data_IF_218241674212
#
_entry.id   IF_218241674212
#
_cell.length_a   1.000
_cell.length_b   1.000
_cell.length_c   1.000
_cell.angle_alpha   90.00
_cell.angle_beta   90.00
_cell.angle_gamma   90.00
#
_symmetry.space_group_name_H-M   'P 1'
#
loop_
_entity.id
_entity.type
_entity.pdbx_description
1 polymer ?
#
# COMPACT_ATOMS: atom_id res chain seq x y z
N UNK A 1 -23.99 29.51 22.45
CA UNK A 1 -23.88 27.91 22.56
C UNK A 1 -25.12 27.47 23.27
N UNK A 2 -26.15 27.52 23.10
CA UNK A 2 -26.79 26.59 23.88
C UNK A 2 -27.85 26.03 23.62
N UNK A 3 -27.78 25.33 22.42
CA UNK A 3 -28.39 24.00 21.50
C UNK A 3 -28.38 22.97 21.76
N UNK A 4 -27.05 22.52 21.86
CA UNK A 4 -26.54 21.09 21.25
C UNK A 4 -27.32 20.06 23.14
N UNK A 5 -27.54 20.61 24.07
CA UNK A 5 -27.90 19.78 25.06
C UNK A 5 -29.23 19.30 25.55
N UNK A 6 -30.37 19.45 24.36
CA UNK A 6 -30.95 18.65 24.63
C UNK A 6 -32.01 17.61 23.17
N UNK A 7 -30.64 17.19 22.16
CA UNK A 7 -30.47 15.94 21.66
C UNK A 7 -29.75 15.14 22.07
N UNK A 8 -29.16 15.60 23.14
CA UNK A 8 -28.24 14.01 24.09
C UNK A 8 -29.65 13.14 25.00
N UNK A 9 -30.60 14.03 25.31
CA UNK A 9 -31.59 13.20 26.50
C UNK A 9 -32.37 12.31 25.92
N UNK A 10 -32.85 12.96 24.23
CA UNK A 10 -33.94 11.89 23.65
C UNK A 10 -33.46 10.73 23.10
N UNK A 11 -31.85 10.20 22.98
CA UNK A 11 -31.29 9.07 22.53
C UNK A 11 -31.39 7.87 23.90
N UNK A 12 -30.90 8.82 25.05
CA UNK A 12 -31.40 7.93 25.98
C UNK A 12 -32.70 6.53 26.29
N UNK A 13 -33.48 6.85 25.85
CA UNK A 13 -34.99 6.84 26.58
C UNK A 13 -35.64 5.81 25.52
N UNK A 14 -35.14 5.79 23.96
CA UNK A 14 -35.72 4.72 23.25
C UNK A 14 -34.98 2.80 23.29
N UNK A 15 -34.16 2.69 23.47
CA UNK A 15 -33.70 1.32 23.95
C UNK A 15 -33.34 0.89 25.33
N UNK A 16 -34.91 0.71 25.75
CA UNK A 16 -35.22 -0.45 27.25
C UNK A 16 -36.26 -1.65 26.34
N UNK A 17 -35.93 -1.98 25.33
CA UNK A 17 -36.17 -3.00 24.75
C UNK A 17 -35.74 -4.03 25.29
N UNK A 18 -36.22 -5.23 25.68
CA UNK A 18 -35.80 -6.23 26.00
C UNK A 18 -34.77 -6.86 25.01
N UNK A 19 -33.76 -7.04 26.14
CA UNK A 19 -32.64 -7.70 25.12
C UNK A 19 -33.20 -9.04 24.61
N UNK A 20 -33.48 -9.43 23.91
CA UNK A 20 -33.44 -11.06 23.98
C UNK A 20 -32.47 -11.19 23.30
N UNK A 21 -31.84 -12.04 24.19
CA UNK A 21 -30.16 -12.91 23.63
C UNK A 21 -30.82 -14.01 22.47
N UNK A 22 -30.26 -13.50 21.79
CA UNK A 22 -30.61 -14.32 20.31
C UNK A 22 -29.10 -14.81 20.42
N UNK A 23 -29.48 -16.36 20.78
CA UNK A 23 -28.45 -17.54 20.46
C UNK A 23 -27.55 -17.96 19.48
N UNK A 24 -26.64 -16.95 19.17
CA UNK A 24 -25.92 -16.82 18.16
C UNK A 24 -24.83 -18.30 17.94
N UNK A 25 -25.55 -19.07 17.01
CA UNK A 25 -24.80 -20.41 17.09
C UNK A 25 -24.12 -20.63 15.75
N UNK A 26 -22.77 -21.29 15.69
CA UNK A 26 -21.53 -21.25 14.66
C UNK A 26 -21.05 -22.30 14.63
N UNK A 27 -21.35 -22.51 13.35
CA UNK A 27 -20.54 -24.67 13.09
C UNK A 27 -18.43 -24.41 13.12
N UNK A 28 -18.65 -25.27 13.39
CA UNK A 28 -17.00 -25.79 13.36
C UNK A 28 -16.96 -26.92 12.46
N UNK A 29 -15.92 -26.54 11.36
CA UNK A 29 -15.72 -27.99 11.18
C UNK A 29 -13.77 -27.97 11.15
N UNK A 30 -13.58 -29.07 12.20
CA UNK A 30 -12.08 -29.29 12.10
C UNK A 30 -11.87 -30.39 11.15
N UNK A 31 -10.77 -30.43 10.20
CA UNK A 31 -9.89 -30.70 9.46
C UNK A 31 -8.83 -31.45 9.75
N UNK A 32 -8.56 -32.95 10.28
CA UNK A 32 -7.42 -33.20 10.66
C UNK A 32 -6.69 -33.96 9.58
N UNK A 33 -5.54 -33.63 9.20
CA UNK A 33 -4.67 -33.99 8.00
C UNK A 33 -4.17 -35.66 8.82
N UNK A 34 -3.67 -36.66 8.10
CA UNK A 34 -3.55 -38.11 8.65
C UNK A 34 -2.35 -38.32 7.42
N UNK A 35 -2.32 -38.49 6.40
CA UNK A 35 -1.46 -38.82 5.85
C UNK A 35 -1.40 -38.29 4.36
N UNK A 36 0.17 -38.29 3.86
CA UNK A 36 0.28 -37.71 2.18
C UNK A 36 0.90 -38.60 1.68
N UNK A 37 0.70 -39.45 0.26
CA UNK A 37 1.69 -40.44 -0.59
C UNK A 37 1.48 -40.20 -1.62
N UNK A 38 2.78 -39.97 -2.68
CA UNK A 38 2.71 -39.91 -3.70
C UNK A 38 3.41 -41.65 -4.03
N UNK A 39 2.75 -42.38 -5.10
CA UNK A 39 3.43 -43.54 -4.69
C UNK A 39 4.15 -43.72 -6.10
N UNK A 40 4.35 -42.73 -7.19
CA UNK A 40 4.98 -42.75 -8.27
C UNK A 40 5.85 -41.44 -8.52
N UNK A 41 6.98 -40.98 -8.94
CA UNK A 41 7.29 -40.17 -9.59
C UNK A 41 6.01 -39.56 -10.72
N UNK A 42 6.17 -38.18 -10.65
CA UNK A 42 4.88 -37.92 -11.57
C UNK A 42 5.63 -37.56 -13.31
N UNK A 43 5.48 -38.71 -13.81
CA UNK A 43 5.50 -38.47 -15.23
C UNK A 43 4.76 -37.15 -15.78
N UNK A 44 4.94 -36.54 -15.89
CA UNK A 44 4.04 -35.24 -16.62
C UNK A 44 5.12 -34.91 -17.67
N UNK A 45 4.71 -34.46 -19.28
CA UNK A 45 5.10 -34.27 -19.99
C UNK A 45 6.00 -32.52 -20.15
N UNK A 46 5.70 -31.94 -18.56
CA UNK A 46 6.38 -30.93 -17.92
C UNK A 46 7.34 -31.61 -16.76
N UNK A 47 8.50 -31.31 -16.53
CA UNK A 47 9.22 -31.57 -15.50
C UNK A 47 8.78 -30.72 -14.27
N UNK A 48 7.55 -30.94 -13.62
CA UNK A 48 7.09 -30.76 -12.91
C UNK A 48 7.87 -31.03 -11.37
N UNK A 49 8.52 -32.02 -11.02
CA UNK A 49 9.29 -32.34 -10.03
C UNK A 49 11.04 -32.96 -10.51
N UNK A 50 11.41 -32.39 -11.09
CA UNK A 50 13.27 -32.39 -11.59
C UNK A 50 14.01 -32.01 -10.61
N UNK A 51 15.05 -32.70 -10.54
CA UNK A 51 16.47 -32.20 -9.77
C UNK A 51 17.10 -30.64 -10.60
N UNK A 52 17.85 -30.43 -10.06
CA UNK A 52 19.29 -29.82 -10.75
C UNK A 52 19.61 -30.71 -12.31
N UNK A 53 20.08 -31.52 -11.76
CA UNK A 53 20.46 -32.46 -13.33
C UNK A 53 19.38 -33.18 -14.32
N UNK A 54 18.08 -32.80 -14.01
CA UNK A 54 16.92 -33.07 -15.43
C UNK A 54 16.26 -34.26 -15.14
N UNK A 55 17.24 -34.87 -13.68
CA UNK A 55 16.16 -36.32 -13.19
C UNK A 55 14.98 -35.83 -12.59
N UNK A 56 14.02 -37.35 -12.62
CA UNK A 56 12.93 -37.42 -11.79
C UNK A 56 13.12 -37.50 -10.30
N UNK A 57 12.56 -36.40 -9.63
CA UNK A 57 13.05 -36.55 -8.05
C UNK A 57 11.51 -36.41 -7.57
N UNK A 58 11.58 -36.55 -6.08
CA UNK A 58 10.37 -36.63 -5.28
C UNK A 58 10.12 -34.90 -5.26
N UNK A 59 8.89 -35.03 -5.52
CA UNK A 59 8.21 -33.19 -5.06
C UNK A 59 8.26 -33.03 -3.86
N UNK A 60 8.17 -31.86 -3.58
CA UNK A 60 8.36 -30.72 -2.24
C UNK A 60 6.86 -30.52 -2.03
N UNK A 61 5.85 -31.17 -1.56
CA UNK A 61 4.40 -31.22 -1.68
C UNK A 61 4.09 -29.75 -0.37
N UNK A 62 3.59 -28.95 -0.85
CA UNK A 62 2.39 -27.33 -0.23
C UNK A 62 1.44 -28.17 -0.64
N UNK A 63 0.04 -27.48 0.87
CA UNK A 63 -1.08 -27.90 0.53
C UNK A 63 -1.53 -26.73 0.81
N UNK A 64 -2.77 -26.18 0.29
CA UNK A 64 -3.19 -25.22 0.83
C UNK A 64 -4.72 -25.89 0.90
N UNK A 65 -5.62 -25.57 1.67
CA UNK A 65 -7.01 -26.45 1.70
C UNK A 65 -7.83 -24.79 2.01
N UNK A 66 -9.03 -24.75 1.83
CA UNK A 66 -10.11 -23.01 1.24
C UNK A 66 -11.56 -23.94 2.09
N UNK A 67 -12.07 -23.04 2.21
CA UNK A 67 -13.73 -23.57 2.77
C UNK A 67 -14.18 -22.53 1.80
N UNK A 68 -14.96 -23.14 0.66
CA UNK A 68 -15.81 -22.87 -0.25
C UNK A 68 -17.15 -21.91 0.67
N UNK A 69 -17.71 -21.32 0.28
CA UNK A 69 -18.89 -20.52 0.55
C UNK A 69 -20.13 -21.34 -0.65
N UNK A 70 -21.03 -21.36 -0.26
CA UNK A 70 -22.30 -21.92 -1.40
C UNK A 70 -22.40 -21.14 -2.53
N UNK A 71 -22.72 -21.83 -3.82
CA UNK A 71 -23.60 -21.15 -5.00
C UNK A 71 -23.64 -19.91 -4.67
N UNK A 72 -24.04 -19.09 -5.83
CA UNK A 72 -23.41 -19.37 -7.27
C UNK A 72 -21.88 -19.26 -7.47
N UNK A 73 -21.37 -18.13 -6.62
CA UNK A 73 -19.46 -17.71 -6.70
C UNK A 73 -19.18 -18.50 -5.27
N UNK A 74 -18.64 -19.59 -6.15
CA UNK A 74 -17.89 -20.58 -4.90
C UNK A 74 -16.26 -19.88 -4.55
N UNK A 75 -16.59 -18.79 -3.89
CA UNK A 75 -15.36 -18.19 -2.98
C UNK A 75 -14.68 -18.85 -1.94
N UNK A 76 -12.92 -18.54 -2.09
CA UNK A 76 -12.71 -19.03 -0.63
C UNK A 76 -12.96 -17.99 0.15
N UNK A 77 -13.72 -18.37 1.36
CA UNK A 77 -13.53 -17.49 2.36
C UNK A 77 -12.74 -17.68 3.68
N UNK A 78 -12.14 -19.10 3.98
CA UNK A 78 -10.92 -19.09 4.54
C UNK A 78 -10.01 -19.88 3.93
N UNK A 79 -8.47 -19.61 4.34
CA UNK A 79 -7.72 -20.44 3.35
C UNK A 79 -6.66 -21.42 4.83
N UNK A 80 -5.96 -21.71 4.25
CA UNK A 80 -4.60 -22.18 5.04
C UNK A 80 -3.87 -22.90 4.26
N UNK A 81 -2.62 -22.67 4.20
CA UNK A 81 -1.55 -23.07 3.37
C UNK A 81 -0.40 -23.39 4.20
N UNK A 82 0.45 -24.56 4.09
CA UNK A 82 1.31 -25.28 4.95
C UNK A 82 1.91 -26.04 3.82
N UNK A 83 3.46 -26.65 3.95
CA UNK A 83 4.66 -27.18 3.35
C UNK A 83 5.46 -26.71 2.57
N UNK A 84 5.94 -27.71 1.47
CA UNK A 84 6.30 -26.55 0.64
C UNK A 84 8.22 -26.59 0.77
N UNK A 85 9.05 -26.28 0.07
CA UNK A 85 10.81 -26.68 -0.04
C UNK A 85 11.15 -26.26 1.31
N UNK A 86 10.48 -25.19 2.09
CA UNK A 86 11.34 -24.76 3.10
C UNK A 86 10.32 -25.53 4.74
N UNK A 87 10.09 -26.67 4.87
CA UNK A 87 9.49 -27.10 5.28
C UNK A 87 10.15 -29.13 5.46
N UNK A 88 10.01 -29.37 6.77
CA UNK A 88 9.92 -30.49 6.69
C UNK A 88 9.67 -31.70 5.61
N UNK A 89 8.64 -31.39 4.81
CA UNK A 89 7.83 -32.15 3.78
C UNK A 89 8.42 -32.20 2.32
N UNK A 90 9.99 -31.27 2.66
CA UNK A 90 10.80 -31.20 1.30
C UNK A 90 11.00 -32.13 0.75
N UNK A 91 11.04 -32.62 -0.69
CA UNK A 91 11.31 -34.39 -1.35
C UNK A 91 10.45 -35.49 -0.73
N UNK A 92 9.86 -35.05 0.42
CA UNK A 92 8.82 -36.29 0.74
C UNK A 92 7.94 -36.88 0.10
N UNK A 93 7.99 -38.66 -0.52
CA UNK A 93 6.92 -39.60 -1.20
C UNK A 93 5.94 -39.72 -0.10
N UNK A 94 6.29 -39.62 1.26
CA UNK A 94 5.13 -40.14 2.42
C UNK A 94 5.62 -39.19 3.23
N UNK A 95 4.21 -38.58 4.11
CA UNK A 95 3.95 -37.53 5.03
C UNK A 95 3.07 -38.18 6.25
N UNK A 96 3.77 -37.94 7.36
CA UNK A 96 2.46 -39.00 8.52
C UNK A 96 2.41 -37.13 8.99
N UNK A 97 1.04 -36.57 9.06
CA UNK A 97 1.04 -35.48 10.04
C UNK A 97 0.72 -35.45 11.12
N UNK A 98 1.25 -34.58 12.10
CA UNK A 98 1.66 -34.47 13.11
C UNK A 98 0.54 -33.78 13.64
N UNK A 99 0.69 -33.51 15.44
CA UNK A 99 -0.50 -32.75 15.90
C UNK A 99 -0.48 -30.52 15.82
N UNK A 100 1.14 -30.83 14.89
CA UNK A 100 1.33 -28.99 14.40
C UNK A 100 2.10 -29.49 13.07
N UNK A 101 1.63 -29.05 12.10
CA UNK A 101 1.95 -28.56 11.04
C UNK A 101 3.33 -27.21 10.55
N UNK A 102 4.17 -27.44 9.47
CA UNK A 102 4.61 -26.53 9.56
C UNK A 102 4.15 -24.81 9.48
N UNK A 103 4.81 -24.32 9.97
CA UNK A 103 4.44 -22.72 10.23
C UNK A 103 3.93 -22.21 11.43
N UNK A 104 3.53 -23.43 12.34
CA UNK A 104 2.87 -23.67 14.17
C UNK A 104 1.37 -23.58 13.75
N UNK A 105 0.90 -23.89 12.75
CA UNK A 105 -0.65 -24.64 12.24
C UNK A 105 -0.75 -25.77 13.39
N UNK A 106 -2.53 -25.73 13.83
CA UNK A 106 -2.51 -26.88 14.49
C UNK A 106 -3.55 -27.50 13.78
N UNK A 107 -3.00 -29.07 13.76
CA UNK A 107 -3.98 -30.10 13.22
C UNK A 107 -4.81 -30.88 14.42
N UNK A 108 -5.90 -31.00 14.67
CA UNK A 108 -6.62 -30.52 13.03
C UNK A 108 -6.86 -28.95 13.43
N UNK A 109 -6.69 -28.79 11.80
CA UNK A 109 -7.68 -27.16 11.76
C UNK A 109 -8.55 -26.48 12.05
N UNK A 110 -9.33 -25.39 12.18
CA UNK A 110 -10.36 -25.46 12.48
C UNK A 110 -11.00 -24.32 11.78
N UNK A 111 -12.27 -24.74 10.77
CA UNK A 111 -12.57 -23.58 9.99
C UNK A 111 -13.83 -22.93 11.03
N UNK A 112 -14.88 -21.83 10.76
CA UNK A 112 -16.01 -21.25 11.16
C UNK A 112 -16.89 -21.10 9.91
N UNK A 113 -18.26 -21.60 10.39
CA UNK A 113 -19.19 -21.40 9.33
C UNK A 113 -20.26 -21.19 10.06
N UNK A 114 -20.63 -19.57 9.57
CA UNK A 114 -21.93 -19.02 9.74
C UNK A 114 -23.29 -19.97 9.48
N UNK A 115 -24.28 -19.98 10.92
CA UNK A 115 -25.35 -21.19 10.75
C UNK A 115 -26.04 -20.80 9.33
N UNK A 116 -26.37 -20.16 8.73
CA UNK A 116 -26.98 -19.13 7.67
C UNK A 116 -26.14 -19.50 6.52
N UNK A 117 -25.30 -20.11 6.08
CA UNK A 117 -24.66 -20.27 4.94
C UNK A 117 -25.10 -21.54 4.58
N UNK A 118 -25.21 -21.76 3.05
CA UNK A 118 -25.55 -23.49 2.61
C UNK A 118 -24.40 -24.37 2.66
N UNK A 119 -24.44 -25.29 2.61
CA UNK A 119 -23.80 -26.58 2.82
C UNK A 119 -21.95 -26.09 2.49
N UNK A 120 -20.73 -25.94 2.94
CA UNK A 120 -19.77 -26.07 2.74
C UNK A 120 -19.16 -26.84 1.63
N UNK A 121 -18.20 -26.55 1.38
CA UNK A 121 -17.16 -27.28 0.38
C UNK A 121 -15.88 -26.92 0.39
N UNK A 122 -15.07 -28.15 1.08
CA UNK A 122 -13.55 -27.90 1.26
C UNK A 122 -12.81 -27.91 -0.26
N UNK A 123 -11.80 -27.42 -0.78
CA UNK A 123 -11.32 -27.33 -1.78
C UNK A 123 -9.85 -27.67 -1.04
N UNK A 124 -9.24 -28.41 -1.67
CA UNK A 124 -8.03 -28.82 -1.74
C UNK A 124 -7.19 -29.03 -2.66
N UNK A 125 -6.09 -28.44 -2.35
CA UNK A 125 -5.06 -28.64 -3.78
C UNK A 125 -3.43 -28.92 -2.89
N UNK A 126 -2.88 -29.48 -4.16
CA UNK A 126 -1.13 -29.98 -3.70
C UNK A 126 -0.45 -28.95 -5.10
N UNK A 127 0.64 -28.26 -4.39
CA UNK A 127 1.78 -28.05 -5.22
C UNK A 127 2.81 -28.47 -5.11
N UNK A 128 3.69 -28.41 -6.28
CA UNK A 128 4.59 -28.23 -5.70
C UNK A 128 5.64 -27.29 -5.71
N UNK A 129 6.65 -27.44 -4.33
CA UNK A 129 7.52 -26.08 -3.90
C UNK A 129 6.94 -25.38 -3.38
N UNK A 130 6.18 -24.34 -3.95
CA UNK A 130 5.17 -22.73 -3.46
C UNK A 130 3.90 -23.18 -4.09
N UNK A 131 2.76 -22.19 -3.50
CA UNK A 131 1.08 -22.46 -4.00
C UNK A 131 0.92 -21.69 -5.42
N UNK A 132 2.45 -22.02 -6.45
CA UNK A 132 2.46 -21.25 -7.78
C UNK A 132 1.27 -22.05 -8.28
N UNK A 133 0.20 -21.36 -9.39
CA UNK A 133 -0.79 -22.16 -10.14
C UNK A 133 -0.09 -22.93 -11.23
N UNK A 134 1.38 -22.55 -11.66
CA UNK A 134 1.50 -24.03 -12.20
C UNK A 134 2.33 -24.98 -12.03
N UNK A 135 2.34 -24.79 -10.91
CA UNK A 135 2.60 -25.99 -10.19
C UNK A 135 1.93 -27.52 -9.37
N UNK A 136 0.63 -27.09 -10.30
CA UNK A 136 -0.59 -28.09 -9.30
C UNK A 136 -0.34 -29.51 -9.58
N UNK A 137 -0.32 -29.72 -8.09
CA UNK A 137 -0.07 -31.73 -8.32
C UNK A 137 -1.41 -32.43 -8.11
N UNK A 138 -2.26 -32.04 -7.57
CA UNK A 138 -3.90 -32.24 -7.48
C UNK A 138 -4.74 -31.49 -6.63
N UNK A 139 -5.56 -31.61 -7.15
CA UNK A 139 -7.02 -30.75 -6.38
C UNK A 139 -8.34 -31.49 -6.19
N UNK A 140 -8.42 -31.41 -4.95
CA UNK A 140 -9.88 -32.01 -4.65
C UNK A 140 -11.01 -31.27 -4.09
N UNK A 141 -12.57 -31.71 -4.38
CA UNK A 141 -13.33 -31.19 -3.84
C UNK A 141 -13.99 -31.62 -2.62
N UNK A 142 -13.98 -31.32 -1.76
CA UNK A 142 -14.82 -32.56 -0.44
C UNK A 142 -16.24 -31.69 0.08
N UNK A 143 -17.16 -32.71 0.04
CA UNK A 143 -18.17 -32.14 0.50
C UNK A 143 -18.10 -32.69 1.94
N UNK A 144 -18.08 -31.85 2.56
CA UNK A 144 -18.46 -31.32 3.86
C UNK A 144 -19.38 -32.55 4.70
N UNK A 145 -19.67 -33.46 5.21
CA UNK A 145 -20.97 -34.00 5.62
C UNK A 145 -22.02 -33.04 6.89
N UNK A 146 -22.73 -32.39 6.44
CA UNK A 146 -23.34 -31.11 6.98
C UNK A 146 -24.49 -31.61 7.40
N UNK A 147 -24.59 -31.57 8.79
CA UNK A 147 -26.27 -32.22 9.73
C UNK A 147 -27.15 -30.91 8.87
N UNK A 148 -28.64 -30.89 9.16
CA UNK A 148 -29.64 -30.40 9.58
C UNK A 148 -29.70 -28.84 9.98
N UNK A 149 -29.97 -27.92 9.60
CA UNK A 149 -29.05 -26.46 9.89
C UNK A 149 -29.95 -26.23 11.42
N UNK A 150 -31.59 -27.23 11.46
CA UNK A 150 -32.11 -27.26 13.00
C UNK A 150 -31.30 -27.56 13.79
N UNK A 151 -30.06 -28.83 13.42
CA UNK A 151 -29.47 -29.71 14.37
C UNK A 151 -28.52 -29.05 14.97
N UNK A 152 -28.43 -28.87 16.45
CA UNK A 152 -26.93 -28.42 16.92
C UNK A 152 -26.55 -29.24 17.26
N UNK A 153 -25.04 -30.28 16.56
CA UNK A 153 -24.80 -31.20 18.02
C UNK A 153 -23.40 -30.26 18.12
N UNK A 154 -23.47 -31.05 19.72
CA UNK A 154 -22.24 -31.07 20.58
C UNK A 154 -20.68 -31.64 19.67
N UNK A 155 -20.22 -30.73 20.39
CA UNK A 155 -18.55 -31.17 20.21
C UNK A 155 -18.02 -33.03 20.59
N UNK A 156 -18.62 -32.97 21.76
CA UNK A 156 -18.57 -34.86 22.27
C UNK A 156 -19.03 -35.64 21.38
N UNK A 157 -20.51 -35.05 20.81
CA UNK A 157 -21.35 -35.75 20.00
C UNK A 157 -20.85 -36.27 18.70
N UNK A 158 -20.48 -35.06 18.31
CA UNK A 158 -19.75 -34.85 16.75
C UNK A 158 -18.47 -36.09 16.49
N UNK A 159 -18.83 -36.95 15.36
CA UNK A 159 -17.89 -37.94 15.07
C UNK A 159 -16.99 -37.65 13.92
N UNK A 160 -16.05 -38.41 14.04
CA UNK A 160 -15.01 -37.98 13.21
C UNK A 160 -15.22 -38.80 11.63
N UNK A 161 -15.40 -38.18 10.66
CA UNK A 161 -15.72 -39.05 8.88
C UNK A 161 -14.34 -38.93 8.56
N UNK A 162 -14.00 -40.40 8.09
CA UNK A 162 -12.40 -40.24 7.49
C UNK A 162 -12.85 -40.18 5.89
N UNK A 163 -11.97 -39.66 5.15
CA UNK A 163 -11.82 -39.40 3.66
C UNK A 163 -10.56 -39.80 3.14
N UNK A 164 -10.46 -40.78 2.06
CA UNK A 164 -9.10 -41.33 1.16
C UNK A 164 -9.75 -40.49 -0.03
N UNK A 165 -8.23 -39.32 -0.43
CA UNK A 165 -8.71 -39.05 -1.71
C UNK A 165 -7.42 -39.24 -2.70
N UNK A 166 -7.78 -39.99 -2.96
CA UNK A 166 -6.78 -40.37 -4.94
C UNK A 166 -7.49 -39.70 -6.12
N UNK A 167 -6.04 -39.01 -6.06
CA UNK A 167 -5.76 -38.42 -7.87
C UNK A 167 -4.95 -39.56 -8.45
N UNK A 168 -5.77 -39.56 -10.11
CA UNK A 168 -5.18 -40.73 -10.24
C UNK A 168 -3.80 -40.35 -11.35
N UNK A 169 -4.07 -39.08 -12.04
CA UNK A 169 -2.92 -38.67 -12.83
C UNK A 169 -1.75 -38.32 -11.92
N UNK A 170 -1.80 -37.70 -11.08
CA UNK A 170 -0.49 -37.16 -9.88
C UNK A 170 -0.25 -38.52 -8.93
N UNK A 171 -0.61 -39.49 -8.84
CA UNK A 171 -0.44 -40.90 -7.73
C UNK A 171 -0.67 -40.36 -6.65
N UNK A 172 -0.98 -39.09 -6.03
CA UNK A 172 -1.42 -38.68 -4.87
C UNK A 172 -2.66 -39.44 -4.21
N UNK A 173 -1.82 -39.76 -3.05
CA UNK A 173 -3.48 -40.21 -2.14
C UNK A 173 -3.02 -39.02 -0.85
N UNK A 174 -3.95 -38.37 -0.72
CA UNK A 174 -4.54 -38.07 0.96
C UNK A 174 -5.61 -38.40 1.91
N UNK A 175 -5.10 -38.73 2.90
CA UNK A 175 -6.17 -39.64 4.33
C UNK A 175 -5.92 -37.95 5.07
N UNK A 176 -7.69 -37.72 5.13
CA UNK A 176 -7.63 -36.50 5.91
C UNK A 176 -9.05 -37.06 6.94
N UNK A 177 -9.85 -37.11 7.98
CA UNK A 177 -10.83 -36.56 8.68
C UNK A 177 -11.51 -35.38 8.99
N UNK A 178 -12.75 -35.37 9.03
CA UNK A 178 -13.78 -33.99 9.34
C UNK A 178 -14.20 -34.43 10.49
N UNK A 179 -14.77 -33.51 11.34
CA UNK A 179 -15.49 -33.61 12.49
C UNK A 179 -16.97 -32.01 12.14
N UNK A 180 -17.47 -32.16 12.24
CA UNK A 180 -18.28 -30.87 12.41
C UNK A 180 -19.26 -30.75 13.63
N UNK A 181 -19.61 -30.05 14.29
CA UNK A 181 -19.99 -29.49 15.21
C UNK A 181 -21.24 -27.99 15.32
N UNK A 182 -21.84 -27.49 16.59
CA UNK A 182 -22.21 -26.62 16.56
C UNK A 182 -21.51 -25.66 17.80
N UNK A 183 -21.03 -24.73 17.78
CA UNK A 183 -21.00 -23.82 19.00
C UNK A 183 -22.09 -22.91 19.71
N UNK A 184 -22.55 -23.26 20.33
CA UNK A 184 -23.40 -22.84 21.36
C UNK A 184 -22.56 -21.37 22.24
N UNK A 185 -22.66 -20.15 21.73
CA UNK A 185 -22.02 -19.58 22.93
C UNK A 185 -22.79 -18.39 23.04
N UNK A 186 -23.20 -17.82 24.40
CA UNK A 186 -24.24 -17.55 24.88
C UNK A 186 -22.85 -15.73 24.50
N UNK A 187 -23.68 -14.75 23.52
CA UNK A 187 -23.04 -13.56 23.08
C UNK A 187 -23.34 -12.71 24.28
N UNK A 188 -22.60 -12.20 25.58
CA UNK A 188 -23.21 -11.31 26.41
C UNK A 188 -23.40 -10.10 25.38
N UNK A 189 -23.38 -8.81 26.37
CA UNK A 189 -24.05 -7.69 26.17
C UNK A 189 -23.07 -6.97 24.74
N UNK A 190 -21.59 -7.36 25.31
CA UNK A 190 -20.74 -6.66 24.89
C UNK A 190 -20.94 -6.93 22.89
N UNK A 191 -21.04 -8.60 22.65
CA UNK A 191 -21.12 -9.18 21.61
C UNK A 191 -21.84 -8.16 20.57
N UNK A 192 -23.52 -8.59 21.38
CA UNK A 192 -24.18 -7.94 20.95
C UNK A 192 -24.53 -6.66 20.55
N UNK A 193 -23.78 -5.57 21.30
CA UNK A 193 -23.38 -4.02 21.15
C UNK A 193 -22.46 -4.14 19.84
N UNK A 194 -21.47 -5.30 19.44
CA UNK A 194 -20.44 -5.27 18.34
C UNK A 194 -21.41 -5.60 16.75
N UNK A 195 -22.49 -6.37 17.06
CA UNK A 195 -23.54 -6.29 16.02
C UNK A 195 -24.35 -5.62 15.96
N UNK A 196 -25.08 -4.84 16.78
CA UNK A 196 -25.79 -3.67 16.35
C UNK A 196 -24.74 -2.51 15.92
N UNK A 197 -23.46 -1.96 16.43
CA UNK A 197 -22.19 -1.67 15.83
C UNK A 197 -22.28 -1.83 14.55
N UNK A 198 -21.99 -3.39 13.77
CA UNK A 198 -22.12 -3.37 12.74
C UNK A 198 -23.46 -3.08 11.19
N UNK A 199 -24.65 -3.08 12.19
CA UNK A 199 -25.95 -2.51 11.66
C UNK A 199 -25.97 -0.72 11.83
N UNK A 200 -25.17 -0.14 12.46
CA UNK A 200 -24.75 1.45 12.82
C UNK A 200 -23.74 1.87 11.93
N UNK A 201 -22.84 1.15 11.68
CA UNK A 201 -21.60 1.58 11.13
C UNK A 201 -21.95 2.18 9.63
N UNK A 202 -22.50 1.67 8.99
CA UNK A 202 -22.91 2.49 7.67
C UNK A 202 -23.67 3.10 7.50
N UNK A 203 -24.81 3.73 8.44
CA UNK A 203 -25.62 4.68 9.05
C UNK A 203 -24.98 5.98 9.26
N UNK A 204 -23.82 5.56 10.16
CA UNK A 204 -23.27 6.80 10.82
C UNK A 204 -22.14 7.47 9.24
N UNK A 205 -21.29 5.92 9.11
CA UNK A 205 -20.40 6.63 7.75
C UNK A 205 -20.78 7.45 7.02
N UNK A 206 -22.39 7.14 6.29
CA UNK A 206 -22.97 7.98 5.57
C UNK A 206 -23.26 9.56 6.33
N UNK A 207 -23.41 9.32 7.65
CA UNK A 207 -23.81 10.72 8.20
C UNK A 207 -22.27 11.49 8.09
N UNK A 208 -21.33 11.10 8.77
CA UNK A 208 -20.18 11.51 8.68
C UNK A 208 -19.76 11.80 7.42
N UNK A 209 -19.79 11.26 6.35
CA UNK A 209 -19.69 11.53 5.06
C UNK A 209 -19.88 12.71 4.37
N UNK A 210 -21.14 12.83 4.46
CA UNK A 210 -22.00 13.96 4.06
C UNK A 210 -21.91 14.94 4.83
N UNK A 211 -21.55 15.02 6.51
CA UNK A 211 -21.27 16.09 6.78
C UNK A 211 -19.32 16.79 6.39
N UNK A 212 -18.69 15.81 6.24
CA UNK A 212 -17.27 16.57 5.27
C UNK A 212 -17.38 16.59 4.19
N UNK A 213 -18.52 16.14 3.56
CA UNK A 213 -18.73 16.61 2.11
C UNK A 213 -19.45 18.35 2.21
N UNK A 214 -20.31 18.49 3.20
CA UNK A 214 -20.95 19.76 3.75
C UNK A 214 -19.23 20.56 3.74
N UNK A 215 -18.64 20.34 4.79
CA UNK A 215 -17.70 20.92 5.30
C UNK A 215 -16.45 21.80 4.27
N UNK A 216 -15.98 20.37 3.34
CA UNK A 216 -15.21 20.43 2.08
C UNK A 216 -15.75 21.60 1.10
N UNK A 217 -17.26 21.37 0.97
CA UNK A 217 -17.92 22.24 -0.52
C UNK A 217 -17.45 23.88 0.52
N UNK A 218 -17.56 24.17 1.51
CA UNK A 218 -18.07 25.21 2.31
C UNK A 218 -16.54 25.74 2.27
N UNK A 219 -15.32 25.02 2.70
CA UNK A 219 -14.38 25.72 2.51
C UNK A 219 -13.50 25.52 1.23
N UNK A 220 -14.30 24.81 -0.23
CA UNK A 220 -13.80 25.46 -1.56
C UNK A 220 -14.56 26.36 -2.22
N UNK A 221 -15.60 27.14 -1.37
CA UNK A 221 -15.99 27.78 -1.53
C UNK A 221 -15.30 29.03 -1.00
N UNK A 222 -15.13 29.19 -0.13
CA UNK A 222 -14.40 30.39 0.43
C UNK A 222 -12.77 30.87 -0.28
N UNK A 223 -12.10 29.40 -0.55
CA UNK A 223 -10.85 29.63 -1.10
C UNK A 223 -11.04 29.82 -2.77
N UNK A 224 -12.12 29.77 -3.31
CA UNK A 224 -12.59 30.24 -5.30
C UNK A 224 -12.23 31.60 -4.17
N UNK A 225 -13.44 32.31 -3.70
CA UNK A 225 -13.58 33.77 -2.95
C UNK A 225 -12.46 34.33 -2.76
N UNK A 226 -11.44 33.72 -2.25
CA UNK A 226 -9.94 34.03 -1.98
C UNK A 226 -9.06 34.68 -2.94
N UNK A 227 -9.27 32.91 -3.86
CA UNK A 227 -8.41 33.78 -4.99
C UNK A 227 -9.01 34.77 -5.97
N UNK A 228 -10.48 34.44 -6.01
CA UNK A 228 -10.32 35.96 -6.92
C UNK A 228 -10.09 37.42 -6.46
N UNK A 229 -10.43 37.75 -4.90
CA UNK A 229 -9.71 38.50 -4.18
C UNK A 229 -8.54 38.80 -4.47
N UNK A 230 -7.76 37.59 -4.53
CA UNK A 230 -5.92 38.20 -4.93
C UNK A 230 -5.66 38.18 -6.47
N UNK A 231 -6.57 37.28 -7.38
CA UNK A 231 -6.29 38.07 -8.59
C UNK A 231 -6.41 39.05 -9.18
N UNK A 232 -7.73 39.78 -8.51
CA UNK A 232 -8.04 41.23 -8.66
C UNK A 232 -6.96 42.02 -7.74
N UNK A 233 -6.10 41.49 -6.51
CA UNK A 233 -5.12 42.23 -6.25
C UNK A 233 -3.96 42.56 -7.11
N UNK A 234 -3.31 41.50 -7.27
CA UNK A 234 -2.45 41.57 -8.95
C UNK A 234 -2.93 42.37 -9.99
N UNK A 235 -4.04 42.31 -10.01
CA UNK A 235 -4.18 42.92 -11.76
C UNK A 235 -4.11 44.34 -11.29
N UNK A 236 -4.84 44.71 -10.19
CA UNK A 236 -4.47 46.28 -9.80
C UNK A 236 -3.17 46.87 -9.81
N UNK A 237 -2.60 45.64 -9.08
CA UNK A 237 -0.92 46.17 -8.98
C UNK A 237 -0.24 46.61 -10.18
N UNK A 238 -0.82 45.34 -11.08
CA UNK A 238 0.23 45.69 -11.97
C UNK A 238 -0.21 46.87 -13.10
N UNK A 239 -1.44 47.20 -13.09
CA UNK A 239 -2.06 48.29 -13.29
C UNK A 239 -1.28 49.89 -13.27
N UNK A 240 -1.23 49.61 -11.75
CA UNK A 240 -0.08 50.50 -11.10
C UNK A 240 0.91 50.48 -11.25
N UNK A 241 1.61 49.23 -11.62
CA UNK A 241 3.25 49.76 -12.22
C UNK A 241 3.62 50.08 -13.95
N UNK A 242 2.35 49.48 -14.31
CA UNK A 242 2.32 50.33 -15.73
C UNK A 242 2.08 51.49 -15.84
N UNK A 243 1.33 52.31 -14.95
CA UNK A 243 1.16 53.48 -15.03
C UNK A 243 2.20 54.31 -14.05
N UNK A 244 3.11 53.74 -13.09
CA UNK A 244 4.29 54.65 -12.67
C UNK A 244 5.65 54.13 -13.59
N UNK A 245 5.63 53.43 -14.45
CA UNK A 245 6.55 53.05 -15.88
C UNK A 245 6.20 54.37 -16.81
N UNK A 246 4.93 54.68 -17.36
CA UNK A 246 4.82 55.67 -18.40
C UNK A 246 5.15 56.93 -17.67
N UNK A 247 4.81 57.06 -16.15
CA UNK A 247 5.37 58.59 -15.72
C UNK A 247 6.88 58.46 -15.78
N UNK A 248 7.33 57.46 -15.38
CA UNK A 248 9.27 57.73 -15.60
C UNK A 248 9.68 58.04 -16.74
N UNK A 249 9.06 57.48 -17.97
CA UNK A 249 9.47 57.94 -19.07
C UNK A 249 8.87 58.92 -19.92
N UNK A 250 7.89 59.37 -19.42
CA UNK A 250 7.64 61.12 -19.27
C UNK A 250 8.25 61.99 -18.34
N UNK A 251 9.04 62.27 -17.45
CA UNK A 251 9.76 62.04 -16.39
C UNK A 251 11.22 62.59 -17.55
N UNK A 252 11.49 61.63 -17.76
CA UNK A 252 12.94 61.42 -18.18
C UNK A 252 13.07 61.97 -19.88
N UNK A 253 11.67 61.72 -20.65
CA UNK A 253 11.70 62.78 -21.61
C UNK A 253 11.81 64.06 -21.25
N UNK A 254 10.83 64.59 -20.55
CA UNK A 254 11.46 66.21 -20.14
C UNK A 254 12.51 66.45 -19.55
N UNK A 255 12.95 65.85 -18.55
CA UNK A 255 14.58 65.79 -18.54
C UNK A 255 15.72 66.09 -19.46
N UNK A 256 15.87 64.73 -20.63
CA UNK A 256 16.14 65.22 -21.42
C UNK A 256 16.26 66.29 -22.55
N UNK A 257 14.89 66.95 -22.71
CA UNK A 257 14.29 68.74 -23.26
C UNK A 257 15.36 69.06 -22.72
N UNK A 258 14.85 69.14 -20.82
CA UNK A 258 15.62 70.21 -20.63
C UNK A 258 17.55 70.35 -20.63
N UNK A 259 18.02 69.34 -20.77
CA UNK A 259 19.55 68.93 -20.85
C UNK A 259 19.81 69.29 -22.08
N UNK A 260 18.86 69.14 -23.13
CA UNK A 260 19.11 69.22 -24.49
C UNK A 260 19.62 71.28 -24.43
N UNK A 261 18.18 71.57 -23.27
CA UNK A 261 18.46 73.47 -23.62
C UNK A 261 19.23 73.69 -23.37
N UNK A 262 19.76 73.40 -22.04
CA UNK A 262 20.94 73.66 -21.09
C UNK A 262 22.47 73.19 -21.59
N UNK A 263 22.48 72.25 -21.96
CA UNK A 263 24.05 71.38 -23.02
C UNK A 263 24.61 72.61 -23.70
N UNK A 264 23.60 72.94 -24.91
CA UNK A 264 23.98 73.64 -25.63
C UNK A 264 24.20 75.27 -25.18
N UNK A 265 23.99 75.67 -23.87
CA UNK A 265 24.58 76.65 -23.70
C UNK A 265 25.77 76.73 -23.24
N UNK A 266 26.29 75.71 -22.73
CA UNK A 266 27.41 75.11 -22.39
C UNK A 266 28.34 74.67 -22.92
N UNK A 267 28.33 74.15 -23.82
CA UNK A 267 28.87 73.85 -25.27
C UNK A 267 29.52 75.06 -25.67
N UNK A 268 28.93 75.96 -26.16
CA UNK A 268 29.53 77.19 -26.73
C UNK A 268 30.10 78.27 -26.09
N UNK A 269 30.35 78.05 -24.35
CA UNK A 269 31.26 78.81 -23.55
C UNK A 269 32.68 77.91 -23.39
N UNK A 270 33.05 76.75 -23.88
CA UNK A 270 34.14 75.87 -23.79
C UNK A 270 34.61 76.20 -24.92
N UNK A 271 34.12 76.35 -26.18
CA UNK A 271 34.91 76.09 -27.20
C UNK A 271 35.87 76.91 -27.59
N UNK A 272 36.11 78.73 -27.16
CA UNK A 272 36.67 79.52 -26.95
C UNK A 272 37.97 79.64 -26.28
N UNK A 273 37.89 78.22 -25.10
CA UNK A 273 38.96 78.06 -24.22
C UNK A 273 40.23 77.41 -24.67
N UNK A 274 39.51 76.52 -25.29
CA UNK A 274 40.83 75.42 -25.67
C UNK A 274 41.25 75.74 -26.63
N UNK A 275 41.36 76.29 -27.54
CA UNK A 275 42.39 76.98 -29.16
C UNK A 275 43.47 77.62 -28.15
N UNK A 276 43.28 78.33 -26.98
CA UNK A 276 44.98 78.75 -26.35
C UNK A 276 45.96 77.86 -25.62
N UNK A 277 45.43 76.58 -25.89
CA UNK A 277 46.90 75.62 -24.86
C UNK A 277 47.78 74.58 -25.71
N UNK A 278 46.83 74.29 -27.26
CA UNK A 278 48.20 73.20 -28.05
C UNK A 278 49.31 73.85 -28.19
N UNK A 279 49.82 74.56 -28.14
CA UNK A 279 50.75 75.44 -28.82
C UNK A 279 51.84 75.11 -27.86
N UNK A 280 52.77 74.13 -26.66
CA UNK A 280 53.21 74.18 -25.40
C UNK A 280 54.02 72.86 -25.31
N UNK A 281 53.42 71.69 -25.65
CA UNK A 281 53.71 70.35 -25.39
C UNK A 281 54.57 69.34 -26.48
N UNK A 282 55.40 70.05 -27.84
CA UNK A 282 56.23 69.42 -28.87
C UNK A 282 57.46 69.44 -28.77
N UNK A 283 58.38 70.06 -27.23
CA UNK A 283 59.50 70.23 -26.94
C UNK A 283 60.22 69.20 -26.27
N UNK A 284 59.45 68.25 -25.74
CA UNK A 284 60.79 67.28 -24.54
C UNK A 284 60.63 65.71 -24.43
N UNK A 285 60.48 65.05 -25.18
CA UNK A 285 60.82 63.40 -25.28
C UNK A 285 61.88 63.39 -26.03
N UNK A 286 63.10 64.04 -26.00
CA UNK A 286 64.40 62.90 -26.32
C UNK A 286 65.16 62.77 -25.39
N UNK A 287 65.36 62.02 -24.62
CA UNK A 287 66.61 60.90 -23.79
C UNK A 287 65.82 60.13 -22.98
N UNK A 288 66.35 58.62 -22.92
CA UNK A 288 66.61 58.16 -22.13
C UNK A 288 67.21 56.55 -22.26
N UNK A 289 67.94 55.77 -22.60
CA UNK A 289 67.90 54.15 -22.75
C UNK A 289 69.51 53.17 -21.97
N UNK A 290 69.38 52.84 -21.35
CA UNK A 290 70.53 51.69 -21.03
C UNK A 290 70.02 51.76 -19.38
N UNK A 291 70.06 50.84 -18.66
CA UNK A 291 71.22 49.63 -18.29
C UNK A 291 70.66 48.41 -17.64
N UNK A 292 70.80 46.97 -18.16
CA UNK A 292 70.87 45.51 -17.48
C UNK A 292 71.42 45.20 -15.72
N UNK A 293 71.21 43.82 -15.65
CA UNK A 293 70.68 42.84 -16.18
C UNK A 293 71.37 41.70 -15.21
N UNK A 294 71.00 40.14 -14.89
CA UNK A 294 71.75 38.98 -14.97
C UNK A 294 72.17 38.99 -13.37
N UNK A 295 72.14 37.47 -12.42
CA UNK A 295 72.15 36.23 -12.96
C UNK A 295 72.27 35.06 -11.53
N UNK A 296 71.99 33.58 -11.66
CA UNK A 296 71.57 32.40 -11.66
C UNK A 296 72.39 31.82 -10.10
N UNK A 297 72.49 30.64 -9.63
CA UNK A 297 71.52 29.65 -9.67
C UNK A 297 72.26 28.12 -8.82
N UNK A 298 71.65 27.19 -8.36
CA UNK A 298 72.60 25.84 -8.17
C UNK A 298 72.90 25.51 -6.55
N UNK A 299 72.75 24.31 -6.18
CA UNK A 299 72.58 22.71 -6.48
C UNK A 299 73.06 21.79 -5.28
N UNK A 300 71.93 20.42 -5.21
CA UNK A 300 72.37 19.26 -4.81
C UNK A 300 72.71 18.92 -3.09
N UNK A 301 72.17 17.60 -2.71
CA UNK A 301 72.95 16.64 -2.37
C UNK A 301 71.39 15.55 -1.51
N UNK A 302 71.57 14.13 -2.10
CA UNK A 302 72.22 12.82 -0.93
C UNK A 302 71.23 12.94 0.67
N UNK A 303 70.92 11.98 0.75
CA UNK A 303 71.30 10.30 0.81
C UNK A 303 70.57 9.55 2.21
N UNK A 304 70.10 8.32 1.57
CA UNK A 304 70.03 7.30 2.73
C UNK A 304 69.41 7.45 4.29
N UNK A 305 68.79 6.49 5.19
CA UNK A 305 68.57 4.85 5.50
C UNK A 305 67.16 4.61 5.46
N UNK A 306 66.52 3.50 5.29
CA UNK A 306 66.66 2.17 6.02
C UNK A 306 66.11 1.29 5.17
#
# INVERSE_FOLDING_TARGET
MKGLSVLLGLFLTVFASPIVAHATSLRVVLVRWEKFRQTAPIQSNEPLCVNTDGQPSSCSPAFEICLLNSFPNRRCTQTSRFGGYLTPYRLKRTIFFRSRLPGGLKNPMRFLVEKQEAVPVLLLSVTNVDFKPGNLLAKFLIKIPWPPYDVDVAEKDAKWKSYELFNKHSKITIDLSIKVFTLNYRCGAACQAAKLWEKVQPIWRRTIQGRMRFKMNKREHGRKEANKKQKQTIENSEKMKETANELREKMKKEMDQREAKHGNAYARNIKESVIGQREKENEKESKNQETESGKKGGKKKKEEEE
#
